data_IF_107713625680
#
_entry.id   IF_107713625680
#
_cell.length_a   1.000
_cell.length_b   1.000
_cell.length_c   1.000
_cell.angle_alpha   90.00
_cell.angle_beta   90.00
_cell.angle_gamma   90.00
#
_symmetry.space_group_name_H-M   'P 1'
#
loop_
_entity.id
_entity.type
_entity.pdbx_description
1 polymer ?
#
# COMPACT_ATOMS: atom_id res chain seq x y z
N UNK A 1 6.31 5.25 -8.82
CA UNK A 1 5.85 4.26 -7.98
C UNK A 1 6.28 3.75 -6.51
N UNK A 2 5.93 3.24 -5.72
CA UNK A 2 5.65 3.01 -4.54
C UNK A 2 5.16 1.52 -4.12
N UNK A 3 5.73 1.10 -2.84
CA UNK A 3 5.35 0.03 -2.49
C UNK A 3 5.13 0.01 -0.86
N UNK A 4 4.85 -1.21 -0.47
CA UNK A 4 3.56 -1.08 1.07
C UNK A 4 4.80 -0.83 1.95
N UNK A 5 6.05 -1.96 2.28
CA UNK A 5 7.00 -1.76 3.06
C UNK A 5 8.30 -1.70 2.06
N UNK A 6 9.62 -0.18 2.28
CA UNK A 6 10.17 -0.36 2.37
C UNK A 6 11.30 -1.81 2.75
N UNK A 7 12.60 -1.91 2.34
CA UNK A 7 13.72 -3.05 3.01
C UNK A 7 13.95 -2.51 4.48
N UNK A 8 13.94 -1.29 4.44
CA UNK A 8 13.95 -0.77 6.00
C UNK A 8 13.29 -0.81 7.38
N UNK A 9 11.72 -0.77 6.54
CA UNK A 9 10.92 -1.01 7.57
C UNK A 9 10.51 -2.64 7.63
N UNK A 10 10.80 -3.08 6.63
CA UNK A 10 10.99 -5.15 6.85
C UNK A 10 12.37 -5.17 7.76
N UNK A 11 13.01 -4.67 7.67
CA UNK A 11 14.07 -4.78 8.76
C UNK A 11 13.60 -4.39 10.32
N UNK A 12 12.80 -3.58 10.95
CA UNK A 12 11.81 -3.69 12.04
C UNK A 12 11.07 -4.20 12.26
N UNK A 13 10.63 -4.88 11.15
CA UNK A 13 9.11 -6.31 11.48
C UNK A 13 10.03 -7.38 11.98
N UNK A 14 11.15 -7.64 11.30
CA UNK A 14 12.62 -9.06 11.62
C UNK A 14 12.88 -8.92 12.76
N UNK A 15 13.18 -7.32 13.15
CA UNK A 15 14.58 -7.15 14.54
C UNK A 15 13.16 -7.36 15.68
N UNK A 16 12.02 -7.37 15.37
CA UNK A 16 10.42 -7.40 16.84
C UNK A 16 9.78 -9.02 16.66
N UNK A 17 10.64 -9.96 15.77
CA UNK A 17 10.26 -11.38 15.34
C UNK A 17 9.11 -12.04 14.22
N UNK A 18 8.77 -10.66 14.05
CA UNK A 18 7.26 -10.98 12.72
C UNK A 18 8.27 -11.58 11.44
N UNK A 19 7.68 -12.48 10.82
CA UNK A 19 7.76 -12.49 9.33
C UNK A 19 7.35 -12.03 8.37
N UNK A 20 8.37 -11.22 7.28
CA UNK A 20 8.46 -10.82 6.53
C UNK A 20 7.69 -11.38 4.95
N UNK A 21 7.01 -11.37 4.22
CA UNK A 21 6.86 -12.07 2.87
C UNK A 21 6.27 -10.64 1.80
N UNK A 22 6.98 -10.68 0.90
CA UNK A 22 7.27 -9.70 -0.62
C UNK A 22 6.97 -10.07 -1.51
N UNK A 23 6.13 -9.88 -2.31
CA UNK A 23 5.88 -10.79 -3.96
C UNK A 23 7.13 -10.09 -4.63
N UNK A 24 7.52 -10.97 -5.53
CA UNK A 24 8.68 -10.99 -6.23
C UNK A 24 8.57 -9.73 -6.84
N UNK A 25 9.84 -8.47 -7.41
CA UNK A 25 9.09 -7.63 -7.99
C UNK A 25 8.40 -6.41 -7.30
N UNK A 26 7.90 -6.22 -6.44
CA UNK A 26 7.56 -5.78 -5.59
C UNK A 26 7.95 -4.16 -5.29
N UNK A 27 8.88 -4.26 -5.45
CA UNK A 27 9.80 -2.87 -4.86
C UNK A 27 10.43 -2.35 -5.85
N UNK A 28 10.58 -2.89 -6.97
CA UNK A 28 11.30 -2.57 -8.37
C UNK A 28 10.79 -1.19 -8.34
N UNK A 29 9.44 -0.69 -9.09
CA UNK A 29 8.94 0.83 -8.91
C UNK A 29 9.51 1.63 -7.94
N UNK A 30 9.69 0.90 -6.41
CA UNK A 30 10.42 2.22 -5.82
C UNK A 30 11.76 2.05 -5.65
N UNK A 31 12.52 1.01 -6.79
CA UNK A 31 13.90 1.15 -6.57
C UNK A 31 14.67 0.49 -5.76
N UNK A 32 13.63 -0.80 -5.26
CA UNK A 32 14.20 -1.70 -4.53
C UNK A 32 14.14 -3.09 -4.84
N UNK A 33 15.06 -4.17 -4.81
CA UNK A 33 15.48 -5.18 -5.71
C UNK A 33 15.06 -5.98 -4.51
N UNK A 34 14.05 -7.47 -5.25
CA UNK A 34 14.31 -8.55 -4.12
C UNK A 34 15.47 -8.89 -3.49
N UNK A 35 16.64 -8.98 -3.80
CA UNK A 35 17.73 -9.14 -2.95
C UNK A 35 17.80 -8.01 -1.86
N UNK A 36 17.63 -6.62 -1.95
CA UNK A 36 17.33 -6.08 -0.75
C UNK A 36 16.36 -6.26 0.29
N UNK A 37 14.91 -6.58 0.08
CA UNK A 37 14.22 -7.48 0.67
C UNK A 37 14.55 -8.32 1.32
N UNK A 38 15.34 -9.09 0.89
CA UNK A 38 16.15 -10.82 1.53
C UNK A 38 17.11 -10.40 2.68
N UNK A 39 17.94 -9.51 2.18
CA UNK A 39 19.27 -8.97 2.47
C UNK A 39 18.31 -8.31 4.19
N UNK A 40 17.09 -7.60 4.19
CA UNK A 40 16.65 -7.13 5.38
C UNK A 40 15.73 -8.50 6.35
N UNK A 41 15.88 -9.46 5.71
CA UNK A 41 15.20 -10.49 6.20
C UNK A 41 13.82 -10.83 6.06
N UNK A 42 13.07 -10.40 4.96
CA UNK A 42 12.04 -11.13 4.10
C UNK A 42 12.32 -12.06 3.22
N UNK A 43 11.07 -12.92 3.31
CA UNK A 43 11.07 -14.56 2.54
C UNK A 43 10.04 -13.28 1.49
N UNK A 44 10.73 -14.49 -0.36
CA UNK A 44 10.33 -13.61 -1.75
C UNK A 44 9.36 -14.29 -1.81
N UNK A 45 7.64 -14.26 -2.34
CA UNK A 45 7.15 -15.32 -2.12
C UNK A 45 6.68 -14.38 -4.35
N UNK A 46 6.58 -15.74 -4.80
CA UNK A 46 6.22 -15.88 -6.58
C UNK A 46 5.20 -14.88 -6.51
N UNK A 47 4.45 -14.96 -6.16
CA UNK A 47 2.88 -13.83 -6.61
C UNK A 47 1.95 -13.42 -5.47
N UNK A 48 1.39 -13.24 -6.07
CA UNK A 48 0.05 -12.39 -4.49
C UNK A 48 0.02 -13.21 -4.27
N UNK A 49 -1.17 -14.43 -4.90
CA UNK A 49 -1.95 -15.57 -3.99
C UNK A 49 -0.99 -16.26 -2.85
N UNK A 50 0.19 -16.28 -3.29
CA UNK A 50 1.22 -16.43 -2.11
C UNK A 50 1.47 -16.26 -0.52
N UNK A 51 1.45 -14.26 -1.21
CA UNK A 51 1.60 -13.56 -0.26
C UNK A 51 0.32 -13.51 0.50
N UNK A 52 -1.35 -13.86 0.34
CA UNK A 52 -2.35 -13.36 1.08
C UNK A 52 -2.57 -15.10 1.05
N UNK A 53 -2.21 -16.14 1.26
CA UNK A 53 -1.94 -17.27 1.31
C UNK A 53 -1.21 -17.51 3.26
N UNK A 54 -0.24 -16.97 3.09
CA UNK A 54 0.56 -17.53 4.12
C UNK A 54 0.62 -16.25 5.02
N UNK A 55 0.37 -14.75 5.21
CA UNK A 55 0.64 -13.79 6.00
C UNK A 55 -1.24 -13.53 6.83
N UNK A 56 -0.97 -12.83 7.89
CA UNK A 56 -2.21 -12.51 9.17
C UNK A 56 -2.58 -11.24 8.46
N UNK A 57 -1.12 -10.34 7.82
CA UNK A 57 -1.36 -8.89 8.00
C UNK A 57 -1.21 -8.50 6.27
N UNK A 58 -2.29 -7.92 5.65
CA UNK A 58 -1.68 -7.57 4.69
C UNK A 58 -1.73 -5.93 4.31
N UNK A 59 -0.28 -5.70 4.08
CA UNK A 59 0.37 -3.92 4.21
C UNK A 59 0.29 -3.91 2.14
N UNK A 60 -0.46 -2.83 1.78
CA UNK A 60 -0.43 -2.16 0.72
C UNK A 60 -0.59 -0.51 0.49
N UNK A 61 -0.09 0.11 -0.84
CA UNK A 61 -0.58 1.32 -0.91
C UNK A 61 -1.31 1.51 -1.50
N UNK A 62 -2.59 0.68 -2.39
CA UNK A 62 -3.61 1.53 -2.76
C UNK A 62 -4.98 -0.21 -2.49
N UNK A 63 -5.78 0.49 -3.03
CA UNK A 63 -7.34 -0.22 -2.61
C UNK A 63 -7.02 -1.41 -3.38
N UNK A 64 -7.51 -2.89 -2.93
CA UNK A 64 -7.94 -3.94 -3.39
C UNK A 64 -7.99 -3.63 -4.79
N UNK A 65 -7.58 -4.61 -5.90
CA UNK A 65 -8.27 -4.82 -7.16
C UNK A 65 -8.47 -5.91 -7.29
N UNK A 66 -9.99 -6.03 -8.05
CA UNK A 66 -11.20 -7.12 -8.54
C UNK A 66 -10.44 -8.69 -8.10
N UNK A 67 -9.42 -8.80 -8.84
CA UNK A 67 -8.77 -10.16 -8.98
C UNK A 67 -8.42 -10.45 -7.35
N UNK A 68 -7.85 -9.80 -6.49
CA UNK A 68 -7.48 -9.74 -4.73
C UNK A 68 -8.46 -10.10 -4.35
N UNK A 69 -9.98 -9.54 -4.66
CA UNK A 69 -11.07 -10.10 -3.75
C UNK A 69 -11.90 -11.30 -3.11
N UNK A 70 -11.00 -12.27 -4.51
CA UNK A 70 -11.19 -13.44 -3.77
C UNK A 70 -10.15 -14.38 -2.89
N UNK A 71 -8.90 -13.70 -2.75
CA UNK A 71 -7.92 -13.62 -1.84
C UNK A 71 -8.06 -13.37 -0.55
N UNK A 72 -8.89 -12.01 -0.01
CA UNK A 72 -8.94 -12.14 1.74
C UNK A 72 -9.86 -13.54 1.84
N UNK A 73 -9.53 -13.40 3.67
CA UNK A 73 -9.50 -14.34 4.15
C UNK A 73 -10.37 -13.38 5.86
N UNK A 74 -11.19 -14.43 6.50
CA UNK A 74 -11.82 -13.12 7.57
C UNK A 74 -10.64 -13.03 8.69
N UNK A 75 -9.40 -13.99 8.28
CA UNK A 75 -8.61 -13.77 9.64
C UNK A 75 -7.31 -12.58 9.49
N UNK A 76 -7.98 -12.52 8.03
CA UNK A 76 -6.78 -11.18 7.23
C UNK A 76 -6.86 -9.78 8.20
N UNK A 77 -6.00 -9.48 8.33
CA UNK A 77 -5.93 -7.87 8.86
C UNK A 77 -5.32 -7.08 7.36
N UNK A 78 -6.19 -6.24 6.57
CA UNK A 78 -5.80 -5.33 5.96
C UNK A 78 -5.35 -3.98 5.64
N UNK A 79 -4.62 -3.27 5.58
CA UNK A 79 -3.91 -1.85 6.17
C UNK A 79 -3.61 -1.55 4.60
N UNK A 80 -4.04 -0.34 3.96
CA UNK A 80 -3.73 0.05 3.24
C UNK A 80 -5.09 1.31 3.15
N UNK A 81 -4.58 2.21 1.66
CA UNK A 81 -5.68 3.28 1.47
C UNK A 81 -6.85 2.50 0.45
N UNK A 82 -7.93 2.47 1.06
CA UNK A 82 -9.12 1.86 0.50
C UNK A 82 -10.08 3.07 -0.19
N UNK A 83 -10.23 4.11 0.21
CA UNK A 83 -11.30 4.92 -0.65
C UNK A 83 -12.94 4.47 -0.78
N UNK A 84 -13.10 4.05 0.61
CA UNK A 84 -14.29 2.90 0.22
C UNK A 84 -15.96 3.64 -0.10
N UNK A 85 -15.60 4.90 -0.18
CA UNK A 85 -16.94 6.05 -0.03
C UNK A 85 -17.26 5.72 -1.61
N UNK A 86 -16.11 6.08 -2.79
CA UNK A 86 -16.94 6.13 -3.99
C UNK A 86 -16.24 4.24 -4.84
N UNK A 87 -16.55 3.45 -3.96
CA UNK A 87 -16.12 1.85 -4.73
C UNK A 87 -17.08 1.29 -3.39
N UNK A 88 -18.43 0.72 -4.20
CA UNK A 88 -19.05 -0.36 -3.17
C UNK A 88 -19.11 -1.40 -3.51
N UNK A 89 -17.99 -1.98 -4.81
CA UNK A 89 -17.61 -3.45 -5.17
C UNK A 89 -16.72 -3.64 -3.79
N UNK A 90 -15.57 -2.87 -3.50
CA UNK A 90 -15.21 -3.34 -2.89
C UNK A 90 -15.56 -3.16 -1.23
N UNK A 91 -16.55 -1.98 -1.05
CA UNK A 91 -17.07 -2.24 0.18
C UNK A 91 -17.98 -3.72 0.35
N UNK A 92 -18.29 -4.11 -0.26
CA UNK A 92 -18.99 -5.61 -0.60
C UNK A 92 -18.15 -6.57 -0.39
N UNK A 93 -16.96 -6.77 -1.07
CA UNK A 93 -15.91 -7.62 -1.44
C UNK A 93 -15.16 -7.89 0.32
N UNK A 94 -15.22 -6.79 0.52
CA UNK A 94 -14.60 -6.62 2.25
C UNK A 94 -15.05 -7.23 3.46
N UNK A 95 -16.82 -6.48 3.16
CA UNK A 95 -17.81 -7.48 4.32
C UNK A 95 -17.95 -8.58 3.74
N UNK A 96 -18.36 -9.62 2.64
CA UNK A 96 -18.22 -10.90 2.02
C UNK A 96 -16.76 -11.57 2.76
N UNK A 97 -15.88 -10.78 2.69
CA UNK A 97 -14.54 -11.40 2.92
C UNK A 97 -14.73 -11.80 4.62
N UNK A 98 -15.15 -10.57 5.54
CA UNK A 98 -15.30 -11.00 6.77
C UNK A 98 -14.18 -10.48 7.79
N UNK A 99 -12.92 -9.53 6.72
CA UNK A 99 -11.19 -9.79 7.52
C UNK A 99 -11.73 -8.12 8.00
N UNK A 100 -10.88 -7.75 8.33
CA UNK A 100 -10.30 -6.86 9.43
C UNK A 100 -9.66 -5.92 8.52
N UNK A 101 -10.69 -4.56 8.12
CA UNK A 101 -9.65 -3.45 7.17
C UNK A 101 -9.65 -2.02 7.84
N UNK A 102 -8.64 -1.77 7.67
CA UNK A 102 -8.09 -0.39 8.13
C UNK A 102 -7.51 0.53 7.49
N UNK A 103 -8.17 1.68 7.21
CA UNK A 103 -7.79 2.29 5.91
C UNK A 103 -7.42 3.29 6.49
N UNK A 104 -6.05 4.26 5.75
CA UNK A 104 -5.05 4.29 5.69
C UNK A 104 -5.64 6.32 5.75
N UNK A 105 -6.63 6.43 5.13
CA UNK A 105 -6.90 7.83 5.21
C UNK A 105 -8.21 8.40 6.37
N UNK A 106 -8.05 7.20 6.82
CA UNK A 106 -9.55 7.94 8.44
C UNK A 106 -8.59 7.33 9.02
N UNK A 107 -7.31 7.10 9.33
CA UNK A 107 -6.63 6.73 10.72
C UNK A 107 -6.54 8.35 11.12
N UNK A 108 -7.07 8.88 12.32
CA UNK A 108 -7.00 10.14 13.30
C UNK A 108 -6.15 9.93 14.68
N UNK A 109 -5.56 11.02 14.24
CA UNK A 109 -4.49 11.38 15.78
C UNK A 109 -5.90 11.85 16.64
N UNK A 110 -5.62 12.29 18.15
CA UNK A 110 -5.67 12.71 18.94
C UNK A 110 -6.70 13.98 18.65
N UNK A 111 -5.99 14.84 17.88
CA UNK A 111 -6.41 16.31 17.31
C UNK A 111 -7.26 16.06 16.31
N UNK A 112 -7.50 15.16 15.73
CA UNK A 112 -8.50 14.98 14.62
C UNK A 112 -7.11 15.32 12.85
N UNK A 113 -6.41 15.21 13.30
CA UNK A 113 -5.29 15.08 11.74
C UNK A 113 -5.43 13.53 11.69
N UNK A 114 -4.80 13.77 10.02
CA UNK A 114 -4.78 12.34 9.41
C UNK A 114 -3.21 12.53 9.07
N UNK A 115 -2.63 11.70 10.07
CA UNK A 115 -1.14 11.70 10.11
C UNK A 115 -0.77 10.85 8.87
N UNK A 116 -1.43 9.61 8.30
CA UNK A 116 -1.33 8.77 7.01
C UNK A 116 -1.30 9.68 5.63
N UNK A 117 -2.21 10.30 5.71
CA UNK A 117 -2.58 11.30 4.50
C UNK A 117 -1.43 12.56 4.41
N UNK A 118 -1.18 13.38 5.40
CA UNK A 118 -0.21 14.50 5.42
C UNK A 118 1.02 14.43 4.38
N UNK A 119 1.82 13.31 4.59
CA UNK A 119 3.07 12.98 3.50
C UNK A 119 2.19 13.09 1.99
N UNK A 120 1.20 12.51 1.87
CA UNK A 120 0.94 12.20 0.70
C UNK A 120 0.35 13.85 0.00
N UNK A 121 -0.40 14.41 1.22
CA UNK A 121 -0.81 15.94 0.70
C UNK A 121 0.11 16.88 -0.08
N UNK A 122 1.59 16.71 0.77
CA UNK A 122 2.55 17.79 0.81
C UNK A 122 2.97 17.41 -0.70
N UNK A 123 3.17 15.73 -1.32
CA UNK A 123 4.07 15.45 -2.37
C UNK A 123 3.44 15.78 -3.48
N UNK A 124 1.58 15.80 -3.46
CA UNK A 124 0.98 16.50 -4.26
C UNK A 124 0.54 17.43 -4.11
N UNK A 125 0.80 18.20 -3.26
CA UNK A 125 0.86 20.10 -3.43
C UNK A 125 2.31 20.52 -3.99
N UNK A 126 3.24 19.82 -4.24
CA UNK A 126 4.57 20.03 -5.03
C UNK A 126 4.71 19.66 -6.24
N UNK A 127 3.93 18.81 -6.47
CA UNK A 127 3.99 18.08 -7.64
C UNK A 127 3.10 19.26 -8.85
N UNK A 128 1.60 19.16 -7.93
CA UNK A 128 0.93 20.43 -9.05
C UNK A 128 0.97 21.88 -9.35
N UNK A 129 2.14 22.18 -8.63
CA UNK A 129 2.95 23.34 -9.05
C UNK A 129 4.06 22.89 -10.72
N UNK A 130 4.56 21.82 -10.65
CA UNK A 130 5.22 21.31 -11.67
C UNK A 130 4.52 21.01 -12.64
N UNK A 131 3.32 20.69 -12.36
CA UNK A 131 2.29 20.24 -13.35
C UNK A 131 1.96 20.90 -14.43
N UNK A 132 1.10 22.35 -13.43
CA UNK A 132 0.59 23.37 -13.89
C UNK A 132 1.78 23.81 -15.02
N UNK A 133 2.80 24.34 -14.26
CA UNK A 133 4.27 25.10 -14.76
C UNK A 133 4.19 24.48 -16.00
N UNK A 134 4.07 23.04 -16.57
CA UNK A 134 4.53 22.20 -18.00
C UNK A 134 3.08 22.19 -18.47
N UNK A 135 2.03 22.16 -17.89
CA UNK A 135 0.57 22.43 -18.63
C UNK A 135 0.85 24.21 -19.68
N UNK A 136 1.61 24.96 -18.89
CA UNK A 136 1.16 26.21 -19.41
C UNK A 136 2.51 26.98 -20.19
N UNK A 137 3.43 25.69 -20.76
CA UNK A 137 4.53 26.03 -21.48
C UNK A 137 4.13 26.15 -22.65
N UNK A 138 3.93 27.24 -23.85
CA UNK A 138 3.16 27.17 -24.90
C UNK A 138 3.35 26.46 -26.32
N UNK A 139 4.10 24.95 -25.73
CA UNK A 139 4.42 23.84 -26.90
C UNK A 139 3.26 22.86 -26.99
N UNK A 140 2.67 23.04 -25.01
CA UNK A 140 1.94 22.19 -24.55
C UNK A 140 0.27 22.62 -25.31
N UNK A 141 0.23 23.83 -25.33
CA UNK A 141 -1.05 24.29 -25.96
C UNK A 141 -1.69 25.85 -24.97
N UNK A 142 -1.02 26.19 -24.12
CA UNK A 142 -1.06 26.81 -23.00
C UNK A 142 -2.83 27.37 -22.66
#
# INVERSE_FOLDING_TARGET
>A
MRVGLTPAAVGEYVAHGHAVLIETGAGLGAGFTDADYVKAGARIAPDAAAVFADSDMIVKVKELQPAEFALLKPEHILFTYLHLAPDPEQTKALLASGCAAVAYETVTDRNGGLPLLAPMSEVAGRIGVFSAAETLLKHKGG
#
